data_IF_758111251545
#
_entry.id   IF_758111251545
#
_cell.length_a   1.000
_cell.length_b   1.000
_cell.length_c   1.000
_cell.angle_alpha   90.00
_cell.angle_beta   90.00
_cell.angle_gamma   90.00
#
_symmetry.space_group_name_H-M   'P 1'
#
loop_
_entity.id
_entity.type
_entity.pdbx_description
1 polymer ?
#
# COMPACT_ATOMS: atom_id res chain seq x y z
N UNK A 1 3.20 1.63 -11.69
CA UNK A 1 3.28 2.13 -10.28
C UNK A 1 1.26 2.09 -9.72
N UNK A 2 0.53 2.00 -10.50
CA UNK A 2 -0.71 2.37 -9.82
C UNK A 2 -1.86 1.68 -9.25
N UNK A 3 -1.13 0.56 -9.62
CA UNK A 3 -2.21 -0.94 -8.35
C UNK A 3 -2.35 -0.41 -6.77
N UNK A 4 -1.06 0.01 -6.28
CA UNK A 4 -1.37 0.31 -4.96
C UNK A 4 -2.07 1.18 -4.36
N UNK A 5 -2.09 2.66 -5.54
CA UNK A 5 -2.97 3.76 -5.19
C UNK A 5 -4.24 3.41 -5.47
N UNK A 6 -4.35 2.87 -6.68
CA UNK A 6 -5.88 2.75 -7.01
C UNK A 6 -6.75 1.58 -6.07
N UNK A 7 -6.11 0.29 -5.29
CA UNK A 7 -6.66 -0.64 -4.34
C UNK A 7 -6.74 -0.46 -3.48
N UNK A 8 -5.33 -0.44 -2.95
CA UNK A 8 -5.38 -0.63 -1.39
C UNK A 8 -5.81 0.37 -0.67
N UNK A 9 -5.24 2.22 -0.95
CA UNK A 9 -5.64 2.91 -0.13
C UNK A 9 -7.09 3.73 0.23
N UNK A 10 -7.41 3.23 -1.14
CA UNK A 10 -9.08 3.17 -0.08
C UNK A 10 -9.82 2.47 0.71
N UNK A 11 -9.43 1.21 0.34
CA UNK A 11 -10.06 -0.36 1.41
C UNK A 11 -9.28 0.70 2.79
N UNK A 12 -8.39 1.13 3.16
CA UNK A 12 -7.35 1.14 4.36
C UNK A 12 -8.37 2.63 4.61
N UNK A 13 -8.65 3.41 4.18
CA UNK A 13 -9.35 4.89 4.05
C UNK A 13 -10.98 4.55 4.25
N UNK A 14 -11.36 3.50 4.17
CA UNK A 14 -12.48 3.25 4.10
C UNK A 14 -13.02 2.46 5.61
N UNK A 15 -11.98 1.83 6.45
CA UNK A 15 -11.67 1.04 7.36
C UNK A 15 -11.59 2.07 8.68
N UNK A 16 -10.28 3.19 8.38
CA UNK A 16 -10.30 4.12 9.29
C UNK A 16 -9.88 5.47 8.82
N UNK A 17 -10.93 6.14 8.70
CA UNK A 17 -10.50 7.61 8.06
C UNK A 17 -9.63 8.74 8.48
N UNK A 18 -9.34 8.46 10.25
CA UNK A 18 -8.29 9.01 10.64
C UNK A 18 -7.04 8.62 10.53
N UNK A 19 -6.41 7.49 9.52
CA UNK A 19 -5.15 6.75 9.86
C UNK A 19 -3.84 7.82 8.76
N UNK A 20 -3.27 8.26 9.53
CA UNK A 20 -2.16 8.90 8.93
C UNK A 20 -1.20 8.24 8.66
N UNK A 21 -0.16 8.83 7.65
CA UNK A 21 1.08 8.33 8.02
C UNK A 21 1.90 7.53 6.98
N UNK A 22 2.73 6.88 6.68
CA UNK A 22 3.37 5.71 5.82
C UNK A 22 3.55 4.53 6.56
N UNK A 23 3.22 3.75 5.73
CA UNK A 23 3.41 2.05 5.82
C UNK A 23 4.52 1.52 4.63
N UNK A 24 4.99 0.89 5.16
CA UNK A 24 6.20 0.22 4.54
C UNK A 24 6.34 -1.76 4.22
N UNK A 25 5.89 -1.86 2.93
CA UNK A 25 6.11 -3.28 2.93
C UNK A 25 6.76 -4.04 1.95
N UNK A 26 7.33 -4.83 2.53
CA UNK A 26 8.62 -5.66 1.82
C UNK A 26 8.15 -6.46 0.93
N UNK A 27 8.41 -7.35 -0.26
CA UNK A 27 8.08 -8.53 -0.78
C UNK A 27 8.79 -8.53 -1.67
N UNK A 28 8.77 -10.15 -2.17
CA UNK A 28 9.76 -10.79 -3.52
C UNK A 28 8.65 -10.82 -4.72
N UNK A 29 9.40 -10.56 -5.29
CA UNK A 29 8.91 -10.54 -7.32
C UNK A 29 10.01 -11.79 -7.54
N UNK A 30 9.15 -12.73 -7.36
CA UNK A 30 9.83 -13.58 -8.26
C UNK A 30 10.09 -13.66 -10.03
N UNK A 31 10.82 -14.71 -10.36
CA UNK A 31 11.39 -14.42 -11.63
C UNK A 31 9.88 -14.88 -13.11
N UNK A 32 8.36 -15.44 -12.15
CA UNK A 32 7.90 -15.28 -12.91
C UNK A 32 6.99 -13.84 -12.54
N UNK A 33 7.15 -13.16 -11.81
CA UNK A 33 6.53 -12.11 -11.47
C UNK A 33 5.61 -12.18 -10.63
N UNK A 34 5.60 -13.26 -9.73
CA UNK A 34 4.69 -13.36 -8.76
C UNK A 34 5.31 -13.39 -7.36
N UNK A 35 4.19 -11.87 -6.22
CA UNK A 35 4.68 -11.86 -5.18
C UNK A 35 4.48 -12.80 -4.15
N UNK A 36 5.02 -12.88 -3.19
CA UNK A 36 5.98 -13.72 -2.09
C UNK A 36 6.22 -12.82 -1.31
N UNK A 37 6.57 -13.66 0.37
CA UNK A 37 7.28 -12.94 1.55
C UNK A 37 6.53 -11.75 1.32
N UNK A 38 5.40 -11.62 1.83
CA UNK A 38 5.30 -10.03 2.11
C UNK A 38 5.31 -10.04 3.87
N UNK A 39 6.06 -9.10 4.10
CA UNK A 39 6.65 -8.28 5.36
C UNK A 39 6.16 -7.07 5.26
N UNK A 40 5.59 -6.82 6.60
CA UNK A 40 5.52 -4.91 6.74
C UNK A 40 6.16 -4.35 7.81
N UNK A 41 7.00 -3.85 7.29
CA UNK A 41 8.07 -2.88 8.00
C UNK A 41 7.68 -2.01 8.84
N UNK A 42 6.68 -0.96 8.33
CA UNK A 42 6.11 -0.04 9.60
C UNK A 42 4.57 -0.30 9.43
N UNK A 43 4.19 -1.68 10.65
CA UNK A 43 2.66 -1.48 10.56
C UNK A 43 2.09 -0.29 11.34
N UNK A 44 1.28 -0.15 11.60
CA UNK A 44 -0.12 1.11 11.97
C UNK A 44 -0.89 0.42 12.79
N UNK A 45 -1.00 -1.04 12.64
CA UNK A 45 -2.13 -1.56 13.66
C UNK A 45 -2.16 -3.31 12.83
N UNK A 46 -2.53 -3.88 13.48
CA UNK A 46 -2.88 -5.60 13.24
C UNK A 46 -3.93 -5.70 12.30
N UNK A 47 -4.63 -4.46 12.28
CA UNK A 47 -6.00 -5.12 11.06
C UNK A 47 -5.73 -4.42 10.14
N UNK A 48 -4.87 -3.07 9.80
CA UNK A 48 -4.49 -2.66 8.29
C UNK A 48 -3.45 -3.60 7.86
N UNK A 49 -2.68 -4.05 8.95
CA UNK A 49 -1.70 -5.10 8.42
C UNK A 49 -2.18 -6.10 7.31
N UNK A 50 -3.01 -6.93 7.91
CA UNK A 50 -4.38 -7.62 7.72
C UNK A 50 -4.94 -7.72 6.25
N UNK A 51 -5.26 -6.26 5.92
CA UNK A 51 -5.77 -5.63 4.74
C UNK A 51 -5.02 -5.28 3.53
N UNK A 52 -3.01 -5.11 4.33
CA UNK A 52 -2.41 -4.87 3.13
C UNK A 52 -2.18 -6.28 3.14
N UNK A 53 -2.11 -7.60 3.06
CA UNK A 53 -1.29 -8.61 3.23
C UNK A 53 -2.31 -9.04 2.36
N UNK A 54 -3.12 -9.50 2.64
CA UNK A 54 -4.68 -9.56 1.76
C UNK A 54 -4.69 -8.90 0.73
N UNK A 55 -4.69 -7.58 -0.02
CA UNK A 55 -4.46 -6.79 -1.39
C UNK A 55 -3.66 -7.39 -1.74
N UNK A 56 -1.97 -7.44 -1.19
CA UNK A 56 -0.92 -7.71 -2.16
C UNK A 56 -1.22 -9.30 -2.32
N UNK A 57 -1.82 -10.05 -1.87
CA UNK A 57 -2.15 -11.66 -2.89
C UNK A 57 -2.75 -11.57 -3.59
N UNK A 58 -3.78 -10.56 -4.25
CA UNK A 58 -4.89 -10.36 -4.52
C UNK A 58 -3.98 -9.40 -6.46
N UNK A 59 -3.01 -9.37 -6.04
CA UNK A 59 -2.44 -8.42 -7.04
C UNK A 59 -2.13 -9.29 -8.29
N UNK A 60 -2.67 -8.56 -9.71
CA UNK A 60 -1.41 -8.89 -11.03
C UNK A 60 -0.38 -9.35 -10.90
N UNK A 61 -0.02 -10.02 -11.67
CA UNK A 61 1.97 -10.56 -12.03
C UNK A 61 2.81 -9.33 -12.28
N UNK A 62 3.30 -9.15 -11.74
CA UNK A 62 4.35 -8.23 -11.65
C UNK A 62 5.59 -8.22 -12.85
N UNK A 63 5.79 -7.49 -12.87
CA UNK A 63 7.54 -7.18 -13.93
C UNK A 63 8.62 -7.70 -13.34
N UNK A 64 9.07 -8.52 -13.10
CA UNK A 64 10.30 -8.92 -12.23
C UNK A 64 11.48 -8.21 -12.85
N UNK A 65 11.93 -8.12 -12.09
CA UNK A 65 13.77 -7.49 -12.95
C UNK A 65 14.53 -7.82 -13.13
N UNK A 66 15.18 -7.44 -14.36
CA UNK A 66 15.63 -7.93 -15.33
C UNK A 66 17.61 -7.44 -14.61
N UNK A 67 18.36 -8.57 -15.18
CA UNK A 67 20.20 -8.43 -14.56
C UNK A 67 20.37 -8.81 -15.90
N UNK A 68 20.99 -8.30 -16.69
CA UNK A 68 21.90 -8.91 -17.84
C UNK A 68 20.66 -9.67 -18.70
N UNK A 69 19.64 -9.13 -19.09
CA UNK A 69 18.87 -9.81 -19.84
C UNK A 69 18.03 -10.85 -19.13
N UNK A 70 18.32 -11.37 -18.40
CA UNK A 70 17.56 -12.36 -17.54
C UNK A 70 16.53 -12.06 -16.21
N UNK A 71 14.85 -12.72 -16.17
CA UNK A 71 14.57 -12.75 -15.16
C UNK A 71 15.69 -13.05 -13.96
N UNK A 72 15.30 -11.96 -12.69
CA UNK A 72 15.75 -12.23 -11.68
C UNK A 72 14.62 -11.48 -10.52
N UNK A 73 14.78 -12.85 -9.16
CA UNK A 73 13.56 -12.63 -8.07
C UNK A 73 14.70 -11.30 -7.32
N UNK A 74 13.96 -10.37 -6.75
CA UNK A 74 14.05 -9.07 -6.87
C UNK A 74 13.26 -8.73 -5.19
N UNK A 75 13.63 -7.75 -4.45
CA UNK A 75 13.11 -7.93 -2.79
C UNK A 75 12.78 -6.50 -3.30
N UNK A 76 11.39 -5.86 -3.30
CA UNK A 76 11.18 -4.68 -3.38
C UNK A 76 10.04 -4.28 -2.02
N UNK A 77 10.09 -2.93 -1.88
CA UNK A 77 9.90 -2.14 -0.98
C UNK A 77 8.64 -0.93 -1.37
N UNK A 78 7.37 -1.23 -1.14
CA UNK A 78 6.35 -0.09 -1.03
C UNK A 78 6.24 0.53 -0.65
N UNK A 79 6.39 2.03 -0.82
CA UNK A 79 5.90 3.28 0.93
C UNK A 79 4.39 3.44 -0.16
N UNK A 80 3.42 3.05 1.11
CA UNK A 80 2.25 3.28 1.00
C UNK A 80 1.82 4.92 1.91
N UNK A 81 1.94 5.71 1.33
CA UNK A 81 1.45 7.11 2.07
C UNK A 81 0.04 7.11 1.78
N UNK A 82 -0.36 7.39 3.09
CA UNK A 82 -1.86 7.80 3.74
C UNK A 82 -1.97 9.06 3.83
N UNK A 83 -2.63 9.79 3.07
CA UNK A 83 -2.54 11.64 3.50
C UNK A 83 -4.64 11.68 4.05
N UNK A 84 -4.34 12.63 5.07
CA UNK A 84 -5.75 13.11 5.91
C UNK A 84 -6.39 13.77 4.52
N UNK A 85 -7.42 13.17 3.63
CA UNK A 85 -8.81 14.08 3.57
C UNK A 85 -8.69 15.28 4.67
N UNK A 86 -8.47 16.30 4.92
CA UNK A 86 -8.86 17.01 5.82
C UNK A 86 -10.32 17.65 5.22
N UNK A 87 -11.42 16.74 6.14
CA UNK A 87 -12.42 16.92 6.42
C UNK A 87 -13.02 18.58 6.44
N UNK A 88 -13.53 19.22 5.23
CA UNK A 88 -13.30 20.89 5.58
C UNK A 88 -14.59 20.90 6.77
N UNK A 89 -13.84 21.07 8.16
CA UNK A 89 -15.07 21.68 8.62
C UNK A 89 -15.64 22.44 8.33
N UNK A 90 -17.12 22.68 7.86
CA UNK A 90 -18.20 23.77 7.40
C UNK A 90 -17.46 24.87 8.42
N UNK A 91 -17.56 25.65 7.58
CA UNK A 91 -17.47 27.58 8.21
C UNK A 91 -18.62 27.67 8.25
N UNK A 92 -18.71 27.19 10.03
CA UNK A 92 -20.30 27.71 10.75
C UNK A 92 -20.03 28.37 11.76
N UNK A 93 -19.99 29.42 12.26
CA UNK A 93 -19.49 30.86 12.88
C UNK A 93 -18.03 31.66 12.45
N UNK A 94 -17.85 32.62 11.71
CA UNK A 94 -18.86 33.77 12.38
C UNK A 94 -18.98 34.87 11.77
N UNK A 95 -20.02 35.61 11.14
CA UNK A 95 -20.30 37.16 11.85
C UNK A 95 -21.51 37.43 12.03
N UNK A 96 -22.01 38.23 13.46
CA UNK A 96 -23.13 39.10 13.62
C UNK A 96 -23.34 40.19 12.65
#
# INVERSE_FOLDING_TARGET
MAFVSDRVIPKLMKADSTLTGTMMVNFVIDKKGRCKDFKVYRSKGPRFDKIIIREMKHMKRWTPGMLVGRPVSMRYCVRIRMKVKQTQRVKSMEKP
#
